data_IF_648101409740
#
_entry.id   IF_648101409740
#
_cell.length_a   1.000
_cell.length_b   1.000
_cell.length_c   1.000
_cell.angle_alpha   90.00
_cell.angle_beta   90.00
_cell.angle_gamma   90.00
#
_symmetry.space_group_name_H-M   'P 1'
#
loop_
_entity.id
_entity.type
_entity.pdbx_description
1 polymer ?
#
# COMPACT_ATOMS: atom_id res chain seq x y z
N UNK A 1 -10.11 21.02 12.15
CA UNK A 1 -10.57 22.50 11.73
C UNK A 1 -10.62 21.89 9.52
N UNK A 2 -9.26 21.96 9.25
CA UNK A 2 -9.54 21.49 7.61
C UNK A 2 -10.34 20.79 7.07
N UNK A 3 -10.29 19.72 7.42
CA UNK A 3 -11.64 18.73 7.43
C UNK A 3 -13.01 19.06 7.73
N UNK A 4 -13.13 19.37 8.75
CA UNK A 4 -14.47 19.80 9.18
C UNK A 4 -15.40 21.26 8.19
N UNK A 5 -14.03 21.77 7.61
CA UNK A 5 -14.81 22.79 7.05
C UNK A 5 -14.94 22.46 5.66
N UNK A 6 -14.47 21.39 5.09
CA UNK A 6 -14.53 20.99 3.77
C UNK A 6 -15.86 20.14 3.82
N UNK A 7 -15.80 19.45 5.29
CA UNK A 7 -17.07 18.60 5.13
C UNK A 7 -18.67 19.84 5.16
N UNK A 8 -18.41 20.76 5.91
CA UNK A 8 -19.09 21.90 5.86
C UNK A 8 -19.61 22.18 4.62
N UNK A 9 -18.66 22.77 3.80
CA UNK A 9 -18.44 23.05 2.52
C UNK A 9 -19.03 22.41 1.45
N UNK A 10 -18.78 20.95 1.65
CA UNK A 10 -19.31 19.71 0.58
C UNK A 10 -20.79 19.55 0.95
N UNK A 11 -21.54 20.42 2.08
CA UNK A 11 -22.87 20.16 2.33
C UNK A 11 -23.65 21.26 1.87
N UNK A 12 -22.98 22.31 1.91
CA UNK A 12 -24.09 23.71 1.07
C UNK A 12 -24.29 23.51 -0.43
N UNK A 13 -23.00 22.54 -0.84
CA UNK A 13 -22.98 22.42 -2.71
C UNK A 13 -23.58 21.16 -2.59
N UNK A 14 -24.55 20.67 -2.96
CA UNK A 14 -25.05 19.17 -2.43
C UNK A 14 -24.86 18.25 -4.11
N UNK A 15 -24.88 19.14 -5.70
CA UNK A 15 -24.51 19.07 -6.55
C UNK A 15 -23.50 19.28 -7.34
N UNK A 16 -22.55 19.31 -6.15
CA UNK A 16 -20.75 19.99 -6.69
C UNK A 16 -20.30 18.24 -7.39
N UNK A 17 -19.72 18.54 -8.92
CA UNK A 17 -18.93 17.65 -9.58
C UNK A 17 -17.86 17.44 -8.91
N UNK A 18 -17.30 18.04 -7.71
CA UNK A 18 -16.29 18.42 -6.84
C UNK A 18 -16.35 16.90 -5.83
N UNK A 19 -17.46 16.97 -5.53
CA UNK A 19 -17.71 15.97 -4.18
C UNK A 19 -17.25 14.65 -4.12
N UNK A 20 -17.46 14.06 -4.98
CA UNK A 20 -16.34 12.31 -5.33
C UNK A 20 -15.33 12.85 -5.01
N UNK A 21 -14.28 13.91 -5.54
CA UNK A 21 -12.61 14.33 -5.24
C UNK A 21 -12.45 14.17 -4.07
N UNK A 22 -13.35 15.51 -3.37
CA UNK A 22 -13.28 15.52 -2.12
C UNK A 22 -13.04 14.28 -0.91
N UNK A 23 -14.14 13.22 -1.45
CA UNK A 23 -14.37 12.52 -0.40
C UNK A 23 -13.17 11.24 -0.99
N UNK A 24 -12.62 10.86 -2.20
CA UNK A 24 -11.39 10.28 -2.46
C UNK A 24 -10.59 11.04 -1.81
N UNK A 25 -9.84 12.09 -1.42
CA UNK A 25 -8.88 12.72 -1.16
C UNK A 25 -9.36 12.68 0.32
N UNK A 26 -10.34 12.58 1.03
CA UNK A 26 -10.44 12.35 2.04
C UNK A 26 -10.38 10.87 3.22
N UNK A 27 -10.46 9.84 1.92
CA UNK A 27 -10.08 8.84 2.03
C UNK A 27 -8.82 8.18 1.89
N UNK A 28 -8.28 8.93 1.57
CA UNK A 28 -7.00 8.87 0.68
C UNK A 28 -5.68 9.18 2.82
N UNK A 29 -6.32 10.23 3.16
CA UNK A 29 -6.18 11.00 4.28
C UNK A 29 -6.03 9.84 5.09
N UNK A 30 -7.28 9.70 5.57
CA UNK A 30 -7.80 8.75 6.42
C UNK A 30 -6.95 7.65 6.78
N UNK A 31 -6.82 6.70 5.12
CA UNK A 31 -6.06 5.54 5.21
C UNK A 31 -4.15 5.87 5.70
N UNK A 32 -3.88 6.77 5.31
CA UNK A 32 -2.70 7.56 5.38
C UNK A 32 -2.46 7.57 7.24
N UNK A 33 -3.47 8.19 7.52
CA UNK A 33 -3.27 8.46 8.96
C UNK A 33 -3.54 7.24 9.91
N UNK A 34 -4.16 6.10 9.10
CA UNK A 34 -3.87 4.54 10.12
C UNK A 34 -5.83 4.50 10.51
N UNK A 35 -6.56 5.16 9.78
CA UNK A 35 -8.05 5.17 10.15
C UNK A 35 -8.70 4.82 8.66
N UNK A 36 -8.53 2.96 8.39
CA UNK A 36 -8.98 2.39 7.51
C UNK A 36 -10.20 2.40 6.81
N UNK A 37 -11.02 1.85 8.26
CA UNK A 37 -13.07 2.23 8.49
C UNK A 37 -13.37 3.68 7.66
N UNK A 38 -12.75 4.23 8.38
CA UNK A 38 -13.20 5.96 8.27
C UNK A 38 -12.69 6.43 6.71
N UNK A 39 -11.17 5.48 6.44
CA UNK A 39 -11.25 5.74 4.91
C UNK A 39 -12.62 4.80 3.63
N UNK A 40 -12.44 3.76 4.23
CA UNK A 40 -13.69 3.41 3.74
C UNK A 40 -15.05 3.79 3.83
N UNK A 41 -15.32 4.59 4.92
CA UNK A 41 -16.63 5.45 5.16
C UNK A 41 -16.62 6.63 3.63
N UNK A 42 -15.68 7.19 3.59
CA UNK A 42 -15.67 8.10 3.11
C UNK A 42 -15.41 7.94 1.36
N UNK A 43 -14.57 6.48 0.83
CA UNK A 43 -15.13 5.95 -0.30
C UNK A 43 -16.46 5.30 -0.79
N UNK A 44 -17.24 5.08 0.22
CA UNK A 44 -18.48 4.79 0.25
C UNK A 44 -19.65 5.84 -0.72
N UNK A 45 -19.29 7.07 0.29
CA UNK A 45 -19.76 8.52 -0.29
C UNK A 45 -19.21 8.58 -1.45
N UNK A 46 -17.92 8.91 -1.52
CA UNK A 46 -17.56 9.11 -3.13
C UNK A 46 -18.36 7.71 -4.37
N UNK A 47 -18.34 6.83 -4.38
CA UNK A 47 -18.81 5.91 -4.80
C UNK A 47 -20.69 6.03 -5.09
N UNK A 48 -21.11 5.98 -4.10
CA UNK A 48 -22.74 6.94 -4.34
C UNK A 48 -23.10 8.32 -5.17
N UNK A 49 -22.21 8.96 -5.37
CA UNK A 49 -22.09 10.10 -6.45
C UNK A 49 -22.72 9.56 -7.68
N UNK A 50 -23.86 10.48 -8.20
CA UNK A 50 -24.09 10.70 -9.44
C UNK A 50 -22.68 11.16 -10.50
N UNK A 51 -22.27 11.80 -10.25
CA UNK A 51 -21.54 12.38 -11.00
C UNK A 51 -19.87 12.02 -11.05
N UNK A 52 -19.72 10.71 -10.60
CA UNK A 52 -18.62 9.95 -10.44
C UNK A 52 -18.32 9.35 -11.91
N UNK A 53 -16.71 10.44 -12.29
CA UNK A 53 -15.66 10.34 -13.21
C UNK A 53 -15.14 9.10 -12.60
N UNK A 54 -14.42 8.09 -14.54
CA UNK A 54 -13.57 7.66 -14.13
C UNK A 54 -12.33 7.39 -13.44
N UNK A 55 -11.93 8.34 -13.74
CA UNK A 55 -10.28 8.52 -12.67
C UNK A 55 -10.55 8.43 -11.42
N UNK A 56 -11.52 9.14 -11.09
CA UNK A 56 -12.18 8.98 -9.32
C UNK A 56 -12.42 7.09 -8.91
N UNK A 57 -13.11 6.74 -9.50
CA UNK A 57 -13.72 5.84 -9.47
C UNK A 57 -12.22 4.41 -9.64
N UNK A 58 -11.44 5.15 -10.18
CA UNK A 58 -10.05 4.08 -10.68
C UNK A 58 -9.40 4.47 -8.77
N UNK A 59 -9.23 5.39 -8.71
CA UNK A 59 -8.58 6.17 -7.11
C UNK A 59 -9.69 5.63 -6.22
N UNK A 60 -10.64 5.29 -5.91
CA UNK A 60 -11.66 4.80 -4.81
C UNK A 60 -11.40 3.07 -5.04
N UNK A 61 -11.09 1.94 -5.59
CA UNK A 61 -10.44 1.30 -6.20
C UNK A 61 -9.37 0.97 -5.38
N UNK A 62 -8.94 1.53 -5.56
CA UNK A 62 -7.38 1.52 -4.86
C UNK A 62 -7.31 1.64 -3.36
N UNK A 63 -8.37 2.59 -3.05
CA UNK A 63 -8.75 2.73 -1.33
C UNK A 63 -9.18 1.85 -0.71
N UNK A 64 -10.24 1.51 -1.26
CA UNK A 64 -10.85 0.08 -1.07
C UNK A 64 -10.03 -1.18 -0.83
N UNK A 65 -9.12 -1.52 -2.10
CA UNK A 65 -8.48 -2.59 -1.70
C UNK A 65 -6.72 -2.59 -0.83
N UNK A 66 -6.52 -1.42 -0.99
CA UNK A 66 -5.30 -0.90 0.01
C UNK A 66 -6.09 -1.22 1.53
N UNK A 67 -7.30 -0.43 1.76
CA UNK A 67 -7.83 -0.65 3.38
C UNK A 67 -8.09 -2.44 3.72
N UNK A 68 -8.70 -3.05 2.71
CA UNK A 68 -9.02 -4.68 2.95
C UNK A 68 -7.86 -5.14 2.83
N UNK A 69 -7.19 -4.72 2.22
CA UNK A 69 -4.75 -5.26 2.71
C UNK A 69 -4.54 -4.58 4.25
N UNK A 70 -4.64 -3.28 4.85
CA UNK A 70 -4.50 -3.16 6.06
C UNK A 70 -4.97 -4.07 6.64
N UNK A 71 -6.51 -3.87 6.95
CA UNK A 71 -7.83 -4.48 7.72
C UNK A 71 -7.62 -6.63 7.57
N UNK A 72 -7.57 -6.92 6.81
CA UNK A 72 -7.62 -8.40 6.53
C UNK A 72 -7.34 -8.53 5.43
N UNK A 73 -6.13 -9.06 4.56
CA UNK A 73 -5.77 -9.20 3.52
C UNK A 73 -6.70 -10.47 2.48
N UNK A 74 -6.88 -11.34 3.64
CA UNK A 74 -7.84 -12.63 3.18
C UNK A 74 -9.41 -12.19 2.82
N UNK A 75 -9.70 -11.24 3.13
CA UNK A 75 -10.69 -10.87 2.80
C UNK A 75 -11.09 -10.41 1.63
N UNK A 76 -9.75 -10.30 0.36
CA UNK A 76 -10.12 -9.82 -0.95
C UNK A 76 -10.32 -10.83 -1.84
N UNK A 77 -10.37 -10.81 -3.01
CA UNK A 77 -11.09 -12.13 -4.07
C UNK A 77 -10.63 -11.48 -5.23
N UNK A 78 -10.31 -12.44 -6.22
CA UNK A 78 -10.15 -12.50 -7.52
C UNK A 78 -10.75 -11.22 -8.58
N UNK A 79 -12.29 -11.11 -7.97
CA UNK A 79 -13.74 -10.37 -8.93
C UNK A 79 -12.92 -8.89 -8.62
N UNK A 80 -12.56 -8.43 -7.18
CA UNK A 80 -12.35 -6.92 -7.04
C UNK A 80 -11.13 -6.56 -7.70
N UNK A 81 -10.08 -7.37 -7.84
CA UNK A 81 -8.47 -6.84 -8.79
C UNK A 81 -9.22 -6.52 -10.14
N UNK A 82 -9.96 -7.87 -10.35
CA UNK A 82 -10.27 -7.88 -11.62
C UNK A 82 -11.24 -6.90 -12.05
N UNK A 83 -12.12 -6.22 -11.38
CA UNK A 83 -12.88 -5.13 -11.38
C UNK A 83 -11.95 -4.11 -11.42
N UNK A 84 -11.43 -3.40 -10.50
CA UNK A 84 -10.22 -2.59 -10.33
C UNK A 84 -9.40 -2.59 -11.40
N UNK A 85 -8.65 -3.81 -12.16
CA UNK A 85 -8.31 -3.87 -13.49
C UNK A 85 -9.07 -2.98 -14.71
N UNK A 86 -10.03 -3.39 -14.83
CA UNK A 86 -11.13 -3.09 -15.63
C UNK A 86 -10.99 -1.42 -15.81
N UNK A 87 -11.52 -1.02 -14.50
CA UNK A 87 -11.92 0.48 -14.38
C UNK A 87 -10.68 1.34 -14.12
N UNK A 88 -9.51 1.14 -13.86
CA UNK A 88 -8.54 1.88 -13.95
C UNK A 88 -7.63 1.79 -15.45
N UNK A 89 -7.72 0.22 -15.82
CA UNK A 89 -7.14 0.71 -17.46
C UNK A 89 -8.12 1.47 -18.22
N UNK A 90 -9.34 0.92 -18.64
CA UNK A 90 -10.18 1.92 -18.91
C UNK A 90 -9.93 3.80 -18.61
N UNK A 91 -9.33 4.14 -17.46
CA UNK A 91 -9.43 5.19 -16.75
C UNK A 91 -7.62 5.55 -17.72
N UNK A 92 -7.34 4.83 -17.96
CA UNK A 92 -5.68 5.07 -18.39
C UNK A 92 -4.89 5.59 -17.23
N UNK A 93 -5.37 5.23 -15.83
CA UNK A 93 -4.42 5.46 -14.77
C UNK A 93 -3.52 4.37 -14.35
N UNK A 94 -2.45 4.61 -15.15
CA UNK A 94 -1.48 3.57 -15.12
C UNK A 94 -0.59 3.84 -13.61
N UNK A 95 -0.86 4.96 -12.63
CA UNK A 95 -0.14 4.75 -11.59
C UNK A 95 -0.93 4.51 -10.32
N UNK A 96 -2.00 4.47 -10.47
CA UNK A 96 -2.88 3.79 -9.27
C UNK A 96 -2.62 2.45 -9.58
N UNK A 97 -2.76 2.06 -11.21
CA UNK A 97 -2.78 0.40 -10.76
C UNK A 97 -1.65 -0.41 -10.54
N UNK A 98 -0.55 0.30 -10.73
CA UNK A 98 0.59 -0.27 -10.41
C UNK A 98 0.24 -0.79 -8.62
N UNK A 99 -0.49 0.40 -7.95
CA UNK A 99 -0.50 -0.08 -6.54
C UNK A 99 -1.77 -1.31 -6.33
N UNK A 100 -2.42 -1.04 -6.95
CA UNK A 100 -3.44 -2.37 -6.87
C UNK A 100 -2.92 -3.84 -7.50
N UNK A 101 -1.90 -3.49 -8.13
CA UNK A 101 -1.39 -4.68 -8.54
C UNK A 101 -0.17 -5.45 -7.84
N UNK A 102 0.54 -4.55 -6.63
CA UNK A 102 1.42 -4.45 -5.43
C UNK A 102 0.84 -5.83 -4.66
N UNK A 103 -1.05 -5.03 -4.37
CA UNK A 103 -1.60 -5.66 -3.65
C UNK A 103 -2.46 -7.27 -4.13
N UNK A 104 -2.00 -6.97 -5.26
CA UNK A 104 -2.58 -8.18 -6.06
C UNK A 104 -1.62 -9.42 -5.79
N UNK A 105 -0.26 -8.91 -6.11
CA UNK A 105 0.95 -9.95 -6.20
C UNK A 105 1.01 -10.38 -4.89
N UNK A 106 1.12 -9.54 -3.83
CA UNK A 106 1.05 -9.64 -2.29
C UNK A 106 -0.01 -10.54 -1.60
N UNK A 107 -1.68 -10.18 -2.18
CA UNK A 107 -2.32 -11.76 -2.20
C UNK A 107 -2.02 -12.97 -2.77
N UNK A 108 -1.63 -12.92 -4.46
CA UNK A 108 -1.40 -14.11 -4.82
C UNK A 108 -0.12 -14.96 -4.13
N UNK A 109 1.09 -14.37 -3.37
CA UNK A 109 1.87 -14.84 -2.81
C UNK A 109 1.28 -15.64 -1.97
N UNK A 110 0.47 -14.81 -0.98
CA UNK A 110 -0.42 -15.53 0.28
C UNK A 110 -1.02 -16.98 -0.15
N UNK A 111 -1.60 -17.24 -1.26
CA UNK A 111 -2.47 -17.88 -1.80
C UNK A 111 -1.43 -19.27 -2.18
N UNK A 112 -0.17 -18.88 -2.29
CA UNK A 112 0.92 -19.68 -2.99
C UNK A 112 0.33 -19.98 -4.26
N UNK A 113 0.14 -19.03 -5.26
CA UNK A 113 -0.52 -18.63 -6.67
C UNK A 113 0.93 -18.16 -7.35
N UNK A 114 2.32 -18.75 -6.95
CA UNK A 114 3.23 -18.20 -7.59
C UNK A 114 3.33 -17.52 -9.14
N UNK A 115 3.09 -18.65 -9.73
CA UNK A 115 3.23 -18.12 -11.31
C UNK A 115 2.34 -17.03 -11.79
N UNK A 116 0.98 -16.75 -11.46
CA UNK A 116 0.61 -15.52 -11.22
C UNK A 116 0.84 -14.82 -10.86
N UNK A 117 1.16 -14.67 -9.67
CA UNK A 117 2.10 -13.68 -8.82
C UNK A 117 3.16 -12.85 -9.52
N UNK A 118 4.03 -13.94 -10.17
CA UNK A 118 5.20 -13.55 -11.10
C UNK A 118 4.75 -12.84 -12.49
N UNK A 119 3.86 -12.98 -13.44
CA UNK A 119 2.51 -12.63 -13.87
C UNK A 119 2.12 -11.44 -13.87
N UNK A 120 1.75 -11.36 -12.33
CA UNK A 120 1.53 -9.76 -12.79
C UNK A 120 2.17 -8.48 -12.11
N UNK A 121 3.35 -9.23 -11.37
CA UNK A 121 4.37 -8.39 -10.94
C UNK A 121 5.51 -8.41 -12.74
N UNK A 122 5.60 -8.86 -13.48
CA UNK A 122 6.40 -8.75 -14.95
C UNK A 122 5.51 -7.40 -15.52
N UNK A 123 4.21 -7.55 -15.49
CA UNK A 123 3.65 -6.86 -16.31
C UNK A 123 2.95 -5.39 -15.33
N UNK A 124 3.57 -5.64 -14.37
CA UNK A 124 3.63 -4.29 -13.24
C UNK A 124 4.61 -3.74 -13.31
N UNK A 125 5.72 -4.22 -13.48
CA UNK A 125 7.03 -3.88 -13.65
C UNK A 125 7.29 -3.11 -15.21
N UNK A 126 6.91 -3.13 -16.27
CA UNK A 126 6.58 -2.71 -17.06
C UNK A 126 5.72 -1.55 -17.37
N UNK A 127 4.94 -1.47 -16.61
CA UNK A 127 3.87 0.01 -16.00
C UNK A 127 5.12 0.88 -15.57
N UNK A 128 5.61 0.22 -14.62
CA UNK A 128 6.16 1.28 -13.35
C UNK A 128 7.30 1.70 -13.94
N UNK A 129 8.33 0.82 -14.71
CA UNK A 129 9.68 1.35 -15.57
C UNK A 129 9.00 2.58 -16.29
N UNK A 130 7.80 3.30 -16.70
CA UNK A 130 7.76 4.31 -17.71
C UNK A 130 7.53 5.78 -17.01
N UNK A 131 7.36 5.69 -15.19
CA UNK A 131 7.21 6.29 -14.40
C UNK A 131 8.41 5.81 -13.02
N UNK A 132 9.83 6.46 -13.16
CA UNK A 132 10.36 5.72 -11.90
C UNK A 132 10.14 6.82 -10.79
N UNK A 133 8.88 6.31 -10.07
CA UNK A 133 8.91 6.72 -8.32
C UNK A 133 9.46 5.49 -7.63
N UNK A 134 10.33 5.86 -7.18
CA UNK A 134 11.34 4.91 -6.19
C UNK A 134 10.76 3.82 -5.30
N UNK A 135 9.16 4.33 -4.57
CA UNK A 135 8.32 3.75 -3.60
C UNK A 135 7.84 2.44 -4.89
N UNK A 136 7.47 2.38 -5.65
CA UNK A 136 6.73 1.66 -6.22
C UNK A 136 7.59 0.36 -7.11
N UNK A 137 8.47 0.66 -7.20
CA UNK A 137 9.85 -0.23 -7.93
C UNK A 137 10.27 -0.80 -6.46
N UNK A 138 10.72 -0.74 -5.71
CA UNK A 138 11.16 -1.16 -4.13
C UNK A 138 10.44 -2.31 -3.85
N UNK A 139 8.70 -2.20 -4.01
CA UNK A 139 8.32 -2.96 -3.76
C UNK A 139 7.63 -3.89 -4.47
N UNK A 140 7.89 -3.26 -6.19
CA UNK A 140 7.64 -4.55 -6.96
C UNK A 140 9.05 -5.56 -6.94
N UNK A 141 10.16 -4.66 -6.75
CA UNK A 141 11.49 -5.89 -6.45
C UNK A 141 11.49 -6.95 -5.32
N UNK A 142 11.03 -5.95 -4.42
CA UNK A 142 10.90 -7.25 -2.50
C UNK A 142 9.76 -8.34 -2.97
N UNK A 143 8.57 -8.18 -4.14
CA UNK A 143 7.61 -8.71 -3.82
C UNK A 143 8.40 -10.12 -5.13
N UNK A 144 9.60 -9.28 -6.06
CA UNK A 144 9.75 -10.56 -7.01
C UNK A 144 10.54 -11.42 -6.38
N UNK A 145 11.29 -10.60 -5.40
CA UNK A 145 12.54 -11.48 -4.35
C UNK A 145 11.46 -12.47 -3.46
N UNK A 146 10.30 -12.21 -2.89
CA UNK A 146 9.78 -13.46 -2.18
C UNK A 146 9.08 -14.35 -3.25
N UNK A 147 8.66 -13.94 -4.16
CA UNK A 147 8.10 -14.65 -5.28
C UNK A 147 8.86 -16.33 -5.73
N UNK A 148 10.15 -15.66 -6.17
CA UNK A 148 11.15 -16.71 -6.73
C UNK A 148 12.00 -17.24 -5.65
N UNK A 149 11.84 -16.70 -3.96
CA UNK A 149 12.37 -17.75 -3.20
C UNK A 149 11.27 -18.64 -2.82
N UNK A 150 10.05 -18.45 -2.69
CA UNK A 150 8.84 -19.40 -2.47
C UNK A 150 8.63 -20.35 -3.50
N UNK A 151 9.17 -19.70 -4.87
CA UNK A 151 8.80 -21.20 -6.38
C UNK A 151 10.84 -21.41 -5.98
N UNK A 152 11.37 -21.30 -5.36
CA UNK A 152 12.67 -22.38 -5.16
C UNK A 152 13.86 -21.88 -6.17
N UNK A 153 13.67 -20.38 -6.40
CA UNK A 153 14.69 -19.92 -7.93
C UNK A 153 15.30 -18.87 -6.95
N UNK A 154 16.12 -19.69 -6.47
CA UNK A 154 17.13 -18.55 -5.23
C UNK A 154 17.95 -17.47 -6.28
N UNK A 155 18.47 -17.61 -7.37
CA UNK A 155 19.47 -17.29 -7.77
C UNK A 155 18.76 -15.56 -8.59
N UNK A 156 17.96 -15.85 -8.25
CA UNK A 156 16.45 -14.34 -8.98
C UNK A 156 16.09 -14.13 -7.73
N UNK A 157 15.50 -14.47 -6.53
CA UNK A 157 15.52 -14.01 -5.23
C UNK A 157 16.92 -13.34 -4.87
N UNK A 158 17.81 -13.80 -5.19
CA UNK A 158 19.09 -13.06 -5.19
C UNK A 158 19.21 -11.93 -6.10
N UNK A 159 19.08 -11.79 -7.06
CA UNK A 159 18.94 -10.87 -8.02
C UNK A 159 17.89 -9.31 -7.78
N UNK A 160 16.44 -9.89 -7.24
CA UNK A 160 15.91 -8.81 -6.85
C UNK A 160 15.88 -8.44 -5.62
N UNK A 161 16.55 -9.23 -4.44
CA UNK A 161 16.75 -8.61 -3.93
C UNK A 161 18.20 -7.11 -3.75
N UNK A 162 18.81 -7.80 -4.45
CA UNK A 162 20.44 -6.66 -4.61
C UNK A 162 19.25 -5.70 -5.62
N UNK A 163 18.80 -5.74 -5.99
CA UNK A 163 18.17 -4.90 -6.93
C UNK A 163 17.08 -3.63 -5.73
N UNK A 164 16.45 -4.40 -4.67
CA UNK A 164 15.60 -3.49 -3.61
C UNK A 164 17.00 -2.49 -2.99
N UNK A 165 18.42 -3.10 -2.96
CA UNK A 165 19.56 -2.61 -1.81
C UNK A 165 19.99 -1.62 -2.93
N UNK A 166 19.80 -1.31 -4.53
CA UNK A 166 20.35 -0.54 -5.23
C UNK A 166 19.36 0.81 -5.39
N UNK A 167 18.26 0.55 -5.10
CA UNK A 167 17.00 1.57 -4.80
C UNK A 167 17.96 3.08 -3.84
N UNK A 168 17.50 4.13 -4.84
CA UNK A 168 17.03 5.22 -4.16
C UNK A 168 16.80 5.50 -2.63
N UNK A 169 16.41 6.18 -1.30
CA UNK A 169 15.87 6.54 -0.54
C UNK A 169 15.01 5.18 -0.04
N UNK A 170 15.51 4.16 -0.11
CA UNK A 170 14.76 2.53 0.32
C UNK A 170 14.55 2.89 2.03
N UNK A 171 15.16 3.83 2.35
CA UNK A 171 14.85 3.83 4.47
C UNK A 171 13.67 4.17 4.57
N UNK A 172 13.36 5.21 3.17
CA UNK A 172 12.05 5.63 3.31
C UNK A 172 10.34 4.59 3.23
N UNK A 173 10.63 3.57 3.28
CA UNK A 173 9.96 2.42 2.77
C UNK A 173 10.57 0.72 3.59
N UNK A 174 10.19 0.53 5.02
CA UNK A 174 10.36 0.65 6.23
C UNK A 174 9.88 -1.35 5.71
N UNK A 175 9.02 -1.21 4.97
CA UNK A 175 8.27 -2.58 4.92
C UNK A 175 8.61 -3.65 3.66
N UNK A 176 9.25 -3.28 2.34
CA UNK A 176 10.12 -3.89 1.42
C UNK A 176 11.25 -4.19 2.00
N UNK A 177 12.16 -3.16 2.65
CA UNK A 177 13.34 -3.38 3.08
C UNK A 177 13.40 -4.68 4.19
N UNK A 178 12.34 -4.69 5.12
CA UNK A 178 12.20 -5.93 6.01
C UNK A 178 12.02 -6.99 5.41
N UNK A 179 11.40 -7.20 4.09
CA UNK A 179 11.03 -8.40 3.68
C UNK A 179 12.00 -8.72 2.71
N UNK A 180 13.03 -8.01 2.30
CA UNK A 180 14.57 -8.04 1.66
C UNK A 180 15.31 -8.47 2.35
N UNK A 181 15.49 -8.08 3.71
CA UNK A 181 16.59 -8.37 4.87
C UNK A 181 15.78 -9.62 4.95
N UNK A 182 14.54 -10.38 5.10
CA UNK A 182 14.65 -11.92 4.95
C UNK A 182 14.86 -12.57 4.22
N UNK A 183 14.43 -12.29 2.86
CA UNK A 183 14.99 -13.39 2.13
C UNK A 183 16.57 -13.34 1.64
N UNK A 184 16.88 -11.94 2.35
CA UNK A 184 18.60 -12.34 2.15
C UNK A 184 19.51 -12.82 3.40
N UNK A 185 18.54 -13.04 4.54
CA UNK A 185 18.99 -14.00 5.45
C UNK A 185 18.66 -15.37 5.19
N UNK A 186 17.67 -15.74 4.21
CA UNK A 186 17.24 -16.96 4.07
C UNK A 186 18.91 -17.24 3.20
N UNK A 187 18.78 -16.93 2.21
CA UNK A 187 19.75 -17.16 1.01
C UNK A 187 21.18 -17.34 2.02
N UNK A 188 21.14 -16.58 3.02
CA UNK A 188 23.06 -16.84 3.53
C UNK A 188 22.76 -17.79 4.49
N UNK A 189 21.33 -17.90 5.12
CA UNK A 189 21.43 -19.77 5.90
C UNK A 189 21.41 -20.26 4.59
N UNK A 190 20.67 -20.68 3.66
CA UNK A 190 21.08 -21.94 2.97
C UNK A 190 22.58 -22.07 2.43
N UNK A 191 23.65 -20.97 2.13
CA UNK A 191 24.89 -21.07 1.57
C UNK A 191 25.61 -21.32 2.66
N UNK A 192 25.35 -21.68 4.13
CA UNK A 192 26.35 -21.96 4.94
C UNK A 192 27.38 -20.40 5.64
N UNK A 193 25.96 -19.03 5.18
CA UNK A 193 27.28 -18.07 5.84
C UNK A 193 26.31 -17.24 6.84
N UNK A 194 26.25 -18.14 8.04
CA UNK A 194 25.36 -18.06 8.96
C UNK A 194 25.68 -16.64 9.48
N UNK A 195 26.93 -16.13 9.46
CA UNK A 195 27.53 -14.72 10.54
C UNK A 195 26.73 -13.62 9.62
N UNK A 196 26.59 -13.49 8.26
CA UNK A 196 26.01 -12.77 7.47
C UNK A 196 24.64 -12.79 7.59
N UNK A 197 23.81 -14.06 7.47
CA UNK A 197 22.28 -14.16 7.90
C UNK A 197 21.94 -13.44 9.09
N UNK A 198 22.68 -13.67 10.36
CA UNK A 198 22.55 -13.17 12.10
C UNK A 198 23.35 -11.47 11.63
N UNK A 199 23.50 -11.39 10.57
CA UNK A 199 23.69 -9.64 10.69
C UNK A 199 22.15 -8.80 9.38
N UNK A 200 21.91 -9.72 9.15
CA UNK A 200 20.54 -9.39 7.97
C UNK A 200 19.53 -9.49 9.20
N UNK A 201 19.49 -11.00 9.98
CA UNK A 201 18.57 -10.36 10.83
C UNK A 201 18.54 -9.57 11.57
N UNK A 202 19.58 -9.36 12.04
CA UNK A 202 20.05 -7.54 13.18
C UNK A 202 19.21 -6.81 13.14
N UNK A 203 19.59 -6.49 11.29
CA UNK A 203 19.02 -5.33 10.69
C UNK A 203 17.73 -5.13 10.80
N UNK A 204 17.13 -6.26 9.37
CA UNK A 204 15.44 -6.57 10.24
C UNK A 204 14.47 -6.49 11.28
N UNK A 205 15.62 -6.71 12.56
CA UNK A 205 14.87 -6.61 13.70
C UNK A 205 14.83 -5.13 14.03
N UNK A 206 15.98 -4.28 13.84
CA UNK A 206 16.15 -2.65 14.15
C UNK A 206 15.40 -2.13 13.29
N UNK A 207 14.17 -2.65 11.95
CA UNK A 207 13.51 -2.13 11.29
C UNK A 207 12.28 -2.21 11.28
N UNK A 208 12.05 -3.25 12.33
CA UNK A 208 10.65 -3.84 12.11
C UNK A 208 10.44 -3.00 13.48
N UNK A 209 11.36 -3.11 14.57
CA UNK A 209 10.99 -2.37 15.77
C UNK A 209 10.90 -0.62 15.32
N UNK A 210 11.93 0.05 14.48
CA UNK A 210 11.82 1.34 14.21
C UNK A 210 10.34 1.77 13.74
N UNK A 211 9.81 0.82 12.77
CA UNK A 211 7.98 0.85 12.13
C UNK A 211 7.31 0.54 13.28
N UNK A 212 7.70 0.16 14.17
CA UNK A 212 6.43 -0.27 15.25
C UNK A 212 6.46 0.89 16.21
N UNK A 213 7.95 1.62 16.54
CA UNK A 213 7.84 2.94 17.42
C UNK A 213 6.95 4.23 16.42
N UNK A 214 7.64 4.02 15.11
CA UNK A 214 6.70 5.06 14.62
C UNK A 214 5.37 4.92 14.47
N UNK A 215 5.03 4.09 14.35
CA UNK A 215 3.46 3.72 14.14
C UNK A 215 2.35 3.69 15.48
N UNK A 216 3.28 3.49 16.39
CA UNK A 216 2.87 3.55 18.05
C UNK A 216 2.60 5.16 17.82
N UNK A 217 3.99 6.04 17.67
CA UNK A 217 3.69 7.52 17.79
C UNK A 217 2.67 8.16 17.37
N UNK A 218 2.44 7.86 16.02
CA UNK A 218 1.56 8.47 14.71
C UNK A 218 0.03 7.87 15.80
N UNK A 219 -0.23 6.75 16.43
CA UNK A 219 -1.81 6.42 16.93
C UNK A 219 -1.44 6.94 18.31
N UNK A 220 -0.35 7.83 19.08
CA UNK A 220 -0.55 8.75 20.04
C UNK A 220 -0.95 10.04 19.84
N UNK A 221 -0.13 10.08 18.79
CA UNK A 221 -0.68 11.72 18.26
C UNK A 221 -1.90 12.04 17.66
N UNK A 222 -2.33 11.27 17.07
CA UNK A 222 -3.80 11.29 16.76
C UNK A 222 -4.87 10.92 17.86
N UNK A 223 -4.49 9.92 18.81
CA UNK A 223 -5.59 10.75 20.04
C UNK A 223 -5.37 11.52 20.93
N UNK A 224 -4.28 12.19 20.61
CA UNK A 224 -3.91 13.26 21.67
C UNK A 224 -4.86 14.35 20.96
N UNK A 225 -4.27 14.32 19.39
CA UNK A 225 -5.55 15.64 18.92
C UNK A 225 -7.18 15.43 18.99
N UNK A 226 -7.20 14.06 18.84
CA UNK A 226 -9.20 14.20 19.13
C UNK A 226 -9.21 14.28 20.79
N UNK A 227 -8.65 14.34 21.72
CA UNK A 227 -8.94 14.68 22.86
C UNK A 227 -8.33 16.06 23.10
N UNK A 228 -7.83 16.90 22.62
CA UNK A 228 -7.57 18.32 22.57
C UNK A 228 -8.79 18.99 21.65
N UNK A 229 -9.19 18.30 20.64
CA UNK A 229 -10.94 18.84 19.42
C UNK A 229 -12.17 18.62 21.08
N UNK A 230 -12.38 17.57 21.31
CA UNK A 230 -13.07 16.98 22.51
C UNK A 230 -13.07 18.18 23.33
N UNK A 231 -12.31 18.49 23.74
CA UNK A 231 -12.25 19.18 24.96
C UNK A 231 -12.38 21.13 24.73
N UNK A 232 -12.02 21.08 23.65
CA UNK A 232 -12.32 22.62 23.00
C UNK A 232 -13.99 22.90 22.74
N UNK A 233 -14.54 21.55 22.20
CA UNK A 233 -15.91 21.57 21.54
C UNK A 233 -16.48 21.47 23.31
N UNK A 234 -16.15 20.99 24.41
CA UNK A 234 -17.16 21.09 25.68
C UNK A 234 -17.08 22.30 26.18
N UNK A 235 -16.20 23.36 26.19
CA UNK A 235 -15.42 24.61 26.58
C UNK A 235 -16.87 25.65 25.85
N UNK A 236 -17.30 25.19 24.82
CA UNK A 236 -18.37 25.96 24.08
C UNK A 236 -19.84 25.69 24.36
#
# INVERSE_FOLDING_TARGET
>A
QRVEELLALLQEIPDSTYKPDAYLNLAHFHLNIGQPETALHFAERAFSSETLVPRIRCGLHLVVISTKSKLQLDSLNLAEFTEADRVCNNAGQNYTIVNINIWKAKWLLQQNRLDEAQTVLTTTLMKAENFPASGQLIEIYSLFAMVYWANEEYDNASVYADKVMAVEFKEDFPQPLIDTYDIKRQLAERNGNYQQAYQYLTTRQILEQNMYERQLADEIAIQQARFDIDAKQSEI
#
